data_IF_759599961208
#
_entry.id   IF_759599961208
#
_cell.length_a   1.000
_cell.length_b   1.000
_cell.length_c   1.000
_cell.angle_alpha   90.00
_cell.angle_beta   90.00
_cell.angle_gamma   90.00
#
_symmetry.space_group_name_H-M   'P 1'
#
loop_
_entity.id
_entity.type
_entity.pdbx_description
1 polymer ?
#
# COMPACT_ATOMS: atom_id res chain seq x y z
N UNK A 1 16.19 6.31 26.06
CA UNK A 1 14.84 5.84 24.91
C UNK A 1 14.57 4.37 24.48
N UNK A 2 13.42 3.93 25.49
CA UNK A 2 13.57 2.62 25.03
C UNK A 2 12.82 2.94 23.02
N UNK A 3 13.24 1.62 22.18
CA UNK A 3 13.14 1.72 21.11
C UNK A 3 11.89 1.23 20.36
N UNK A 4 11.37 1.77 19.75
CA UNK A 4 9.95 1.50 19.13
C UNK A 4 9.71 -0.20 19.03
N UNK A 5 8.56 -0.55 19.24
CA UNK A 5 8.46 -2.01 18.59
C UNK A 5 7.54 -1.81 17.18
N UNK A 6 8.12 -3.32 16.21
CA UNK A 6 7.12 -2.66 15.28
C UNK A 6 6.39 -4.07 14.54
N UNK A 7 5.25 -3.63 14.26
CA UNK A 7 4.19 -4.90 13.88
C UNK A 7 4.04 -4.79 12.34
N UNK A 8 4.10 -5.66 11.35
CA UNK A 8 3.60 -5.80 10.33
C UNK A 8 2.67 -6.74 9.92
N UNK A 9 1.45 -6.33 9.16
CA UNK A 9 0.58 -7.20 8.75
C UNK A 9 0.67 -6.92 7.50
N UNK A 10 1.21 -8.69 6.60
CA UNK A 10 1.08 -8.64 5.36
C UNK A 10 -0.56 -9.29 4.74
N UNK A 11 -0.66 -8.69 3.99
CA UNK A 11 -2.25 -8.68 2.92
C UNK A 11 -1.73 -9.01 1.63
N UNK A 12 -1.87 -10.11 1.06
CA UNK A 12 -1.43 -10.73 0.34
C UNK A 12 -2.03 -10.87 -1.39
N UNK A 13 -1.54 -9.86 -2.29
CA UNK A 13 -2.07 -9.56 -3.50
C UNK A 13 -2.96 -8.51 -3.47
N UNK A 14 -3.37 -7.43 -2.50
CA UNK A 14 -4.05 -6.65 -2.64
C UNK A 14 -3.55 -5.20 -3.06
N UNK A 15 -4.12 -4.74 -4.07
CA UNK A 15 -4.08 -3.38 -4.65
C UNK A 15 -4.24 -2.31 -4.01
N UNK A 16 -3.30 -0.97 -3.84
CA UNK A 16 -4.34 0.01 -3.16
C UNK A 16 -5.95 0.84 -3.53
N UNK A 17 -5.89 0.27 -5.05
CA UNK A 17 -7.34 0.60 -5.47
C UNK A 17 -8.53 -0.27 -5.18
N UNK A 18 -8.02 -1.63 -5.22
CA UNK A 18 -8.76 -2.61 -4.74
C UNK A 18 -9.57 -2.57 -3.12
N UNK A 19 -8.03 -2.27 -2.21
CA UNK A 19 -8.46 -1.92 -0.76
C UNK A 19 -9.18 -0.75 -0.84
N UNK A 20 -9.27 0.02 -1.10
CA UNK A 20 -9.97 1.48 -1.42
C UNK A 20 -11.59 1.20 -1.26
N UNK A 21 -11.65 0.21 -2.69
CA UNK A 21 -13.06 -0.16 -3.23
C UNK A 21 -13.67 -1.08 -1.73
N UNK A 22 -12.67 -2.13 -1.87
CA UNK A 22 -13.68 -3.54 -1.15
C UNK A 22 -13.46 -3.59 0.13
N UNK A 23 -12.51 -2.64 1.02
CA UNK A 23 -12.52 -2.05 2.29
C UNK A 23 -13.16 -0.80 3.21
N UNK A 24 -13.90 -0.13 2.95
CA UNK A 24 -14.07 0.79 3.04
C UNK A 24 -14.18 1.80 4.71
N UNK A 25 -14.86 0.58 5.47
CA UNK A 25 -14.96 0.65 7.09
C UNK A 25 -13.17 1.00 7.23
N UNK A 26 -12.57 -0.22 6.89
CA UNK A 26 -10.93 -0.26 7.46
C UNK A 26 -10.43 1.13 6.82
N UNK A 27 -10.93 1.30 5.54
CA UNK A 27 -9.81 2.66 4.81
C UNK A 27 -10.97 3.85 5.56
N UNK A 28 -11.83 4.04 6.35
CA UNK A 28 -12.62 4.93 6.99
C UNK A 28 -11.48 5.00 8.40
N UNK A 29 -11.84 3.75 9.23
CA UNK A 29 -11.09 3.69 10.20
C UNK A 29 -9.90 4.38 10.45
N UNK A 30 -8.90 4.11 9.11
CA UNK A 30 -7.70 4.47 8.90
C UNK A 30 -7.31 5.80 8.76
N UNK A 31 -8.21 6.44 7.83
CA UNK A 31 -7.91 7.75 7.67
C UNK A 31 -8.59 8.43 9.01
N UNK A 32 -9.00 8.12 9.77
CA UNK A 32 -9.97 8.57 11.04
C UNK A 32 -8.29 8.82 12.00
N UNK A 33 -7.84 7.64 11.66
CA UNK A 33 -6.14 7.44 13.21
C UNK A 33 -5.29 7.77 12.33
N UNK A 34 -4.82 8.79 11.52
CA UNK A 34 -3.71 9.33 11.23
C UNK A 34 -2.63 8.16 10.01
N UNK A 35 -3.19 7.23 9.19
CA UNK A 35 -2.14 6.47 8.93
C UNK A 35 -1.99 7.26 7.57
N UNK A 36 -0.91 6.98 7.10
CA UNK A 36 -0.51 6.85 5.83
C UNK A 36 -0.94 6.34 4.85
N UNK A 37 -1.71 6.29 3.25
CA UNK A 37 -1.71 5.59 2.74
C UNK A 37 -1.32 6.09 1.53
N UNK A 38 -0.14 5.71 1.12
CA UNK A 38 0.29 6.52 -0.11
C UNK A 38 -0.06 6.10 -1.10
N UNK A 39 -0.47 6.97 -2.01
CA UNK A 39 -0.66 6.75 -3.66
C UNK A 39 0.78 5.72 -4.65
N UNK A 40 1.55 6.46 -4.09
CA UNK A 40 2.97 6.02 -5.22
C UNK A 40 4.08 5.52 -4.72
N UNK A 41 3.43 4.34 -3.92
CA UNK A 41 4.40 2.92 -3.49
C UNK A 41 4.15 1.97 -4.43
N UNK A 42 5.35 1.56 -4.84
CA UNK A 42 5.00 0.69 -6.13
C UNK A 42 6.08 -0.66 -6.03
N UNK A 43 5.84 -1.81 -6.24
CA UNK A 43 6.87 -3.09 -6.27
C UNK A 43 8.09 -2.74 -6.67
N UNK A 44 9.15 -3.53 -6.81
CA UNK A 44 10.38 -3.61 -7.17
C UNK A 44 10.45 -4.78 -8.15
N UNK A 45 10.27 -6.29 -7.36
CA UNK A 45 9.88 -7.17 -8.66
C UNK A 45 8.99 -7.47 -9.07
N UNK A 46 8.06 -8.55 -9.95
CA UNK A 46 7.26 -8.67 -10.61
C UNK A 46 6.91 -10.37 -9.41
N UNK A 47 7.47 -10.75 -9.30
CA UNK A 47 7.00 -12.17 -7.78
C UNK A 47 6.96 -11.03 -6.95
N UNK A 48 5.77 -11.40 -6.18
CA UNK A 48 5.07 -11.57 -4.65
C UNK A 48 6.14 -11.77 -4.15
N UNK A 49 7.07 -12.87 -4.00
CA UNK A 49 7.66 -14.08 -3.14
C UNK A 49 8.92 -12.53 -3.17
N UNK A 50 9.52 -12.45 -3.96
CA UNK A 50 10.70 -12.01 -4.27
C UNK A 50 10.78 -10.45 -3.21
N UNK A 51 9.51 -9.81 -3.84
CA UNK A 51 9.25 -8.42 -3.20
C UNK A 51 8.91 -8.76 -1.32
N UNK A 52 8.43 -9.76 -0.87
CA UNK A 52 8.29 -10.23 0.32
C UNK A 52 9.83 -10.78 0.83
N UNK A 53 10.27 -11.40 -0.08
CA UNK A 53 12.19 -11.69 0.42
C UNK A 53 12.91 -10.62 0.55
N UNK A 54 12.90 -9.58 -0.47
CA UNK A 54 13.68 -8.09 -0.43
C UNK A 54 12.91 -7.31 1.21
N UNK A 55 11.95 -7.59 1.37
CA UNK A 55 10.80 -6.55 2.03
C UNK A 55 11.69 -6.88 3.34
N UNK A 56 11.70 -8.56 4.10
CA UNK A 56 11.70 -8.81 5.02
C UNK A 56 13.42 -9.21 5.75
N UNK A 57 14.06 -10.03 4.18
CA UNK A 57 15.62 -10.46 4.67
C UNK A 57 16.37 -9.19 3.84
N UNK A 58 16.03 -7.99 2.92
CA UNK A 58 16.67 -7.76 2.33
C UNK A 58 17.62 -8.42 1.33
N UNK A 59 18.79 -7.47 0.95
CA UNK A 59 19.59 -7.92 -0.91
C UNK A 59 20.69 -8.38 0.69
N UNK A 60 21.07 -7.69 1.50
CA UNK A 60 22.06 -8.49 2.47
C UNK A 60 21.87 -9.56 3.41
N UNK A 61 20.93 -10.40 3.23
CA UNK A 61 20.48 -11.38 3.97
C UNK A 61 20.14 -10.93 5.22
N UNK A 62 19.98 -9.82 5.75
CA UNK A 62 19.97 -9.78 7.20
C UNK A 62 18.63 -9.33 7.72
N UNK A 63 18.18 -10.23 7.85
CA UNK A 63 16.25 -10.31 8.10
C UNK A 63 16.26 -9.37 9.49
N UNK A 64 15.01 -8.81 9.34
CA UNK A 64 13.81 -7.75 10.40
C UNK A 64 13.94 -8.69 11.73
N UNK A 65 13.68 -10.24 11.47
CA UNK A 65 13.68 -11.17 12.83
C UNK A 65 15.02 -11.08 13.41
N UNK A 66 16.26 -11.41 12.33
CA UNK A 66 17.54 -11.53 13.15
C UNK A 66 17.97 -9.95 13.91
N UNK A 67 17.86 -8.82 12.97
CA UNK A 67 17.99 -7.69 13.37
C UNK A 67 17.01 -6.96 15.15
N UNK A 68 15.64 -7.84 15.25
CA UNK A 68 15.16 -7.58 16.47
C UNK A 68 15.37 -8.71 17.42
N UNK A 69 15.83 -9.71 17.39
CA UNK A 69 16.09 -10.92 18.02
C UNK A 69 17.59 -10.69 18.35
N UNK A 70 18.62 -9.37 17.87
CA UNK A 70 20.03 -9.27 18.47
C UNK A 70 19.65 -7.60 19.66
N UNK A 71 18.63 -7.29 18.81
CA UNK A 71 18.45 -6.38 19.80
C UNK A 71 17.41 -6.62 21.13
N UNK A 72 17.22 -7.87 21.33
CA UNK A 72 16.57 -8.47 22.31
C UNK A 72 15.52 -8.82 22.64
N UNK A 73 14.42 -8.01 21.21
CA UNK A 73 12.91 -7.93 21.18
C UNK A 73 12.15 -9.46 21.14
N UNK A 74 11.45 -9.61 21.91
CA UNK A 74 10.32 -10.56 21.82
C UNK A 74 9.36 -10.65 20.49
N UNK A 75 9.90 -11.92 19.80
CA UNK A 75 9.48 -12.14 18.19
C UNK A 75 8.40 -13.09 17.85
N UNK A 76 7.23 -12.49 17.23
CA UNK A 76 5.98 -13.36 16.65
C UNK A 76 6.14 -13.77 15.48
N UNK A 77 5.79 -14.68 14.37
CA UNK A 77 6.13 -14.86 13.56
C UNK A 77 4.35 -15.87 13.21
N UNK A 78 3.63 -15.11 12.83
CA UNK A 78 1.99 -15.61 12.75
C UNK A 78 1.81 -15.34 11.10
N UNK A 79 2.22 -16.70 10.25
CA UNK A 79 2.07 -17.39 8.96
C UNK A 79 0.89 -17.84 8.71
N UNK A 80 -0.07 -17.43 7.95
CA UNK A 80 -0.96 -18.63 7.50
C UNK A 80 -0.93 -19.28 6.14
N UNK A 81 -0.37 -19.20 5.58
CA UNK A 81 0.55 -19.72 4.14
C UNK A 81 1.47 -20.62 4.59
N UNK A 82 0.91 -22.27 4.43
CA UNK A 82 2.09 -23.17 4.45
C UNK A 82 1.95 -23.67 2.89
N UNK A 83 2.76 -23.47 2.09
CA UNK A 83 2.67 -24.10 0.21
C UNK A 83 2.86 -25.35 0.67
N UNK A 84 2.39 -26.67 0.09
CA UNK A 84 2.48 -28.17 -0.09
C UNK A 84 3.77 -28.39 -0.64
N UNK A 85 4.53 -27.29 -1.47
CA UNK A 85 5.93 -27.87 -1.83
C UNK A 85 6.76 -27.08 -0.79
N UNK A 86 7.13 -27.62 0.27
CA UNK A 86 8.71 -27.33 1.13
C UNK A 86 8.88 -25.90 1.05
N UNK A 87 8.46 -24.73 1.12
CA UNK A 87 8.38 -23.42 1.30
C UNK A 87 8.34 -23.63 2.54
N UNK A 88 9.82 -22.64 3.27
CA UNK A 88 10.24 -22.49 4.25
C UNK A 88 9.52 -21.22 4.47
N UNK A 89 9.54 -21.06 5.88
CA UNK A 89 8.55 -19.43 6.68
C UNK A 89 9.54 -18.15 5.70
N UNK A 90 8.55 -17.48 6.21
CA UNK A 90 9.20 -16.24 5.70
C UNK A 90 9.95 -15.78 5.81
N UNK A 91 10.93 -16.05 6.91
CA UNK A 91 12.38 -15.93 6.94
C UNK A 91 13.18 -17.18 6.90
N UNK A 92 13.31 -17.65 5.59
CA UNK A 92 14.14 -19.12 5.77
C UNK A 92 15.81 -18.66 5.39
N UNK A 93 15.70 -17.22 5.46
CA UNK A 93 17.46 -16.86 5.39
C UNK A 93 17.83 -16.49 6.82
N UNK A 94 16.93 -16.74 7.62
CA UNK A 94 17.16 -15.60 9.10
C UNK A 94 17.77 -16.84 10.02
N UNK A 95 19.13 -16.30 10.49
CA UNK A 95 19.81 -17.50 11.46
C UNK A 95 18.97 -17.32 12.64
N UNK A 96 17.89 -16.50 13.18
CA UNK A 96 17.05 -16.63 14.56
C UNK A 96 15.60 -17.19 14.29
N UNK A 97 15.47 -17.89 15.32
CA UNK A 97 14.22 -18.57 15.44
C UNK A 97 13.20 -17.83 16.12
N UNK A 98 11.68 -17.53 15.75
CA UNK A 98 11.17 -16.57 16.42
C UNK A 98 10.81 -17.37 17.97
N UNK A 99 10.26 -16.11 19.11
CA UNK A 99 10.30 -16.73 20.35
C UNK A 99 8.84 -17.55 19.96
N UNK A 100 7.86 -16.86 19.67
CA UNK A 100 6.67 -17.72 19.44
C UNK A 100 6.29 -17.77 18.18
N UNK A 101 5.52 -18.98 17.80
CA UNK A 101 5.21 -18.99 15.86
C UNK A 101 3.73 -19.42 15.93
N UNK A 102 2.83 -19.23 15.22
CA UNK A 102 1.63 -20.17 15.08
C UNK A 102 1.81 -21.01 14.27
N UNK A 103 2.63 -21.20 13.37
CA UNK A 103 2.91 -22.39 12.29
C UNK A 103 1.97 -23.89 13.01
N UNK A 104 2.18 -24.40 14.09
CA UNK A 104 1.68 -25.76 14.00
C UNK A 104 -0.34 -25.42 13.85
N UNK A 105 -0.39 -24.21 14.65
CA UNK A 105 -1.86 -24.11 14.38
C UNK A 105 -2.41 -23.98 13.28
N UNK A 106 -1.75 -23.67 12.28
CA UNK A 106 -2.24 -23.26 11.03
C UNK A 106 -2.19 -24.81 10.35
N UNK A 107 -0.99 -25.50 10.12
CA UNK A 107 -0.66 -26.64 9.64
C UNK A 107 -2.18 -27.31 10.83
N UNK A 108 -2.23 -27.41 11.54
CA UNK A 108 -3.38 -28.41 12.44
C UNK A 108 -4.65 -28.06 11.66
N UNK A 109 -5.31 -26.86 11.51
CA UNK A 109 -6.38 -26.28 11.29
C UNK A 109 -7.12 -26.62 9.93
N UNK A 110 -5.53 -26.47 8.99
CA UNK A 110 -4.67 -26.88 7.21
C UNK A 110 -5.55 -27.99 6.83
N UNK A 111 -5.10 -28.87 7.47
CA UNK A 111 -5.52 -30.79 7.45
C UNK A 111 -6.94 -30.98 7.92
N UNK A 112 -7.48 -30.24 8.32
CA UNK A 112 -9.15 -30.22 9.10
C UNK A 112 -10.10 -29.14 8.49
N UNK A 113 -9.66 -28.52 7.25
CA UNK A 113 -10.24 -27.55 6.86
C UNK A 113 -11.57 -27.66 5.97
N UNK A 114 -12.40 -27.92 5.98
CA UNK A 114 -13.68 -28.05 5.11
C UNK A 114 -14.19 -27.03 4.46
N UNK A 115 -14.03 -25.45 4.88
CA UNK A 115 -14.20 -24.20 4.67
C UNK A 115 -13.18 -23.55 4.38
N UNK A 116 -13.11 -22.82 3.49
CA UNK A 116 -12.23 -21.30 3.48
C UNK A 116 -12.45 -20.00 4.02
N UNK A 117 -13.52 -20.17 4.84
CA UNK A 117 -13.89 -18.72 5.70
C UNK A 117 -13.94 -19.50 7.63
N UNK A 118 -13.79 -20.55 7.61
CA UNK A 118 -14.09 -20.96 8.72
C UNK A 118 -13.24 -22.28 9.12
N UNK A 119 -12.78 -22.32 10.65
CA UNK A 119 -11.84 -23.40 11.08
C UNK A 119 -13.11 -24.34 11.69
N UNK A 120 -12.48 -25.14 12.03
CA UNK A 120 -13.21 -26.17 12.69
C UNK A 120 -13.71 -26.42 13.68
N UNK A 121 -13.09 -25.17 14.63
CA UNK A 121 -14.80 -24.89 15.60
C UNK A 121 -15.01 -24.29 15.28
N UNK A 122 -15.67 -23.35 14.31
CA UNK A 122 -16.60 -22.58 13.74
C UNK A 122 -16.22 -21.18 13.83
N UNK A 123 -14.82 -20.90 14.33
CA UNK A 123 -14.49 -19.52 14.40
C UNK A 123 -13.93 -19.27 13.16
N UNK A 124 -14.04 -17.92 12.69
CA UNK A 124 -13.68 -17.01 11.99
C UNK A 124 -11.99 -17.02 11.74
N UNK A 125 -11.47 -17.41 10.28
CA UNK A 125 -10.49 -17.90 9.80
C UNK A 125 -9.65 -16.73 9.78
N UNK A 126 -10.72 -15.42 8.99
CA UNK A 126 -9.48 -14.31 9.10
C UNK A 126 -9.77 -13.82 10.57
N UNK A 127 -10.31 -13.70 11.47
CA UNK A 127 -10.00 -13.08 12.85
C UNK A 127 -9.06 -13.84 13.93
N UNK A 128 -8.80 -15.72 13.45
CA UNK A 128 -8.23 -15.85 13.95
C UNK A 128 -6.73 -16.16 14.01
N UNK A 129 -6.01 -15.67 12.27
CA UNK A 129 -4.92 -15.27 11.69
C UNK A 129 -5.08 -13.61 11.77
N UNK A 130 -5.63 -12.89 12.31
CA UNK A 130 -5.44 -11.82 12.63
C UNK A 130 -5.23 -10.91 14.28
N UNK A 131 -5.94 -11.79 14.96
CA UNK A 131 -5.74 -11.99 16.73
C UNK A 131 -4.94 -11.98 17.22
N UNK A 132 -3.43 -12.97 16.79
CA UNK A 132 -2.08 -12.45 17.65
C UNK A 132 -1.77 -11.43 17.50
N UNK A 133 -1.83 -10.75 16.11
CA UNK A 133 -1.25 -9.33 16.03
C UNK A 133 -1.11 -8.33 17.16
N UNK A 134 -2.24 -8.05 17.90
CA UNK A 134 -3.17 -7.66 18.53
C UNK A 134 -2.84 -7.84 20.00
N UNK A 135 -3.28 -9.19 20.28
CA UNK A 135 -2.75 -9.70 21.47
C UNK A 135 -1.58 -9.99 22.00
N UNK A 136 -1.33 -10.48 21.36
CA UNK A 136 0.76 -10.72 21.12
C UNK A 136 1.19 -8.92 21.65
N UNK A 137 1.05 -8.11 20.84
CA UNK A 137 1.26 -6.29 21.13
C UNK A 137 0.80 -6.17 22.03
N UNK A 138 -0.43 -6.41 22.63
CA UNK A 138 -1.20 -6.17 23.89
C UNK A 138 -0.34 -6.57 25.26
N UNK A 139 -0.07 -7.78 24.75
CA UNK A 139 0.53 -8.82 25.83
C UNK A 139 1.82 -8.17 26.53
N UNK A 140 2.64 -7.91 25.26
CA UNK A 140 3.85 -7.57 25.77
C UNK A 140 4.39 -5.36 25.50
N UNK A 141 3.28 -4.93 25.58
CA UNK A 141 3.19 -3.73 25.46
C UNK A 141 4.69 -2.77 26.20
N UNK A 142 4.79 -2.87 26.80
CA UNK A 142 5.98 -2.66 27.92
C UNK A 142 7.00 -3.01 27.67
N UNK A 143 7.44 -4.36 26.76
CA UNK A 143 8.53 -5.16 26.13
C UNK A 143 8.94 -4.33 24.99
N UNK A 144 9.94 -4.26 24.34
CA UNK A 144 10.26 -3.89 22.93
C UNK A 144 9.82 -5.67 22.61
N UNK A 145 9.10 -5.29 21.17
CA UNK A 145 8.81 -6.53 20.42
C UNK A 145 8.84 -6.33 18.75
N UNK A 146 8.96 -7.75 18.12
CA UNK A 146 9.33 -7.75 16.77
C UNK A 146 7.30 -8.37 16.37
N UNK A 147 6.42 -8.45 15.63
CA UNK A 147 5.66 -9.40 14.86
C UNK A 147 5.15 -9.12 13.71
N UNK A 148 4.97 -10.63 13.20
CA UNK A 148 4.78 -10.35 11.56
C UNK A 148 3.50 -11.02 11.40
N UNK A 149 2.48 -10.67 10.98
CA UNK A 149 1.03 -11.51 10.12
C UNK A 149 0.90 -11.58 8.96
N UNK A 150 1.26 -12.53 8.49
CA UNK A 150 0.66 -13.27 7.22
C UNK A 150 -0.99 -13.28 6.56
N UNK A 151 -1.90 -13.14 6.63
CA UNK A 151 -2.96 -13.23 5.86
C UNK A 151 -3.19 -13.46 4.34
N UNK A 152 -2.87 -14.66 3.57
CA UNK A 152 -2.63 -15.44 2.54
C UNK A 152 -3.84 -15.08 1.86
N UNK A 153 -3.65 -14.87 0.61
CA UNK A 153 -4.58 -14.58 -0.53
C UNK A 153 -6.26 -15.04 -0.07
N UNK A 154 -6.76 -13.58 0.10
CA UNK A 154 -8.42 -13.29 0.05
C UNK A 154 -9.04 -13.64 -1.59
N UNK A 155 -10.07 -14.86 -1.45
CA UNK A 155 -10.41 -14.79 -2.81
C UNK A 155 -11.21 -13.26 -2.79
N UNK A 156 -11.26 -12.55 -3.92
CA UNK A 156 -12.18 -11.49 -3.94
C UNK A 156 -13.41 -11.59 -3.16
N UNK A 157 -14.43 -12.87 -3.10
CA UNK A 157 -15.19 -13.12 -2.10
C UNK A 157 -15.21 -12.83 -0.36
N UNK A 158 -14.08 -12.90 -0.22
CA UNK A 158 -13.30 -12.94 0.93
C UNK A 158 -13.36 -11.56 1.18
N UNK A 159 -12.40 -10.73 0.44
CA UNK A 159 -12.26 -9.43 1.00
C UNK A 159 -13.24 -8.85 1.22
N UNK A 160 -14.05 -8.96 0.64
CA UNK A 160 -15.80 -8.19 1.67
C UNK A 160 -15.66 -7.99 2.90
N UNK A 161 -15.67 -9.90 3.24
CA UNK A 161 -15.95 -10.19 4.66
C UNK A 161 -15.00 -9.49 5.70
N UNK A 162 -13.63 -9.58 4.72
CA UNK A 162 -12.27 -8.73 5.62
C UNK A 162 -12.38 -8.08 5.83
N UNK A 163 -13.47 -6.53 5.67
CA UNK A 163 -13.30 -5.63 6.01
C UNK A 163 -13.86 -5.51 7.26
N UNK A 164 -14.64 -6.04 8.16
CA UNK A 164 -15.12 -5.60 9.13
C UNK A 164 -14.25 -6.09 10.78
N UNK A 165 -13.88 -7.30 9.98
CA UNK A 165 -12.88 -8.29 11.44
C UNK A 165 -11.43 -7.43 11.17
N UNK A 166 -10.75 -7.05 10.03
CA UNK A 166 -9.64 -6.08 10.08
C UNK A 166 -9.80 -4.65 10.33
N UNK A 167 -11.12 -4.16 10.28
CA UNK A 167 -11.68 -2.63 11.27
C UNK A 167 -11.50 -2.91 12.46
N UNK A 168 -12.27 -3.98 12.70
CA UNK A 168 -12.26 -4.51 14.49
C UNK A 168 -11.04 -4.64 14.86
N UNK A 169 -10.05 -5.64 14.33
CA UNK A 169 -8.81 -5.73 14.76
C UNK A 169 -7.56 -4.35 15.41
N UNK A 170 -7.95 -3.70 13.97
CA UNK A 170 -7.34 -2.32 13.48
C UNK A 170 -7.76 -1.30 15.18
N UNK A 171 -8.83 -1.20 14.85
CA UNK A 171 -9.92 -0.49 15.89
C UNK A 171 -9.01 -0.87 17.35
N UNK A 172 -9.19 -2.41 17.48
CA UNK A 172 -8.56 -3.25 18.72
C UNK A 172 -7.09 -2.36 19.05
N UNK A 173 -6.59 -2.74 18.20
CA UNK A 173 -4.72 -2.11 18.38
C UNK A 173 -4.62 -0.79 18.57
N UNK A 174 -5.71 0.35 18.29
CA UNK A 174 -5.26 2.02 18.21
C UNK A 174 -5.71 1.39 19.83
N UNK A 175 -6.81 0.92 19.91
CA UNK A 175 -7.22 0.94 21.48
C UNK A 175 -6.20 0.43 23.21
N UNK A 176 -5.44 -0.41 21.99
CA UNK A 176 -4.75 -1.07 23.05
C UNK A 176 -3.34 0.08 23.67
N UNK A 177 -2.94 -0.53 24.66
CA UNK A 177 -1.74 0.13 24.99
C UNK A 177 -0.39 -0.32 24.09
N UNK A 178 -0.53 -1.43 23.26
CA UNK A 178 0.14 -1.94 22.45
C UNK A 178 0.22 -0.38 21.08
N UNK A 179 -0.68 0.52 21.22
CA UNK A 179 -0.62 0.99 20.23
C UNK A 179 -0.09 2.80 20.65
N UNK A 180 0.80 2.75 21.93
CA UNK A 180 1.65 3.75 22.45
C UNK A 180 3.39 3.45 21.60
N UNK A 181 3.94 2.43 21.56
CA UNK A 181 5.12 1.99 21.42
C UNK A 181 5.55 1.80 20.24
N UNK A 182 4.57 1.00 19.49
CA UNK A 182 4.14 0.19 18.40
C UNK A 182 3.85 0.56 17.03
N UNK A 183 5.14 0.99 16.29
CA UNK A 183 4.64 1.40 14.34
C UNK A 183 4.15 0.07 13.85
N UNK A 184 3.25 -0.16 13.28
CA UNK A 184 1.95 -0.41 12.16
C UNK A 184 2.38 -0.16 11.08
N UNK A 185 2.80 -1.56 10.17
CA UNK A 185 2.89 -1.39 8.77
C UNK A 185 1.98 -2.50 8.31
N UNK A 186 1.21 -1.88 7.24
CA UNK A 186 0.35 -2.75 6.88
C UNK A 186 0.94 -2.87 5.17
N UNK A 187 1.21 -4.06 4.69
CA UNK A 187 2.08 -4.36 3.18
C UNK A 187 1.43 -5.27 2.65
N UNK A 188 1.11 -5.03 1.36
CA UNK A 188 1.56 -6.30 0.30
C UNK A 188 2.43 -6.37 -0.64
N UNK A 189 2.51 -7.61 -1.04
CA UNK A 189 4.27 -7.75 -1.76
C UNK A 189 3.68 -7.26 -3.25
N UNK A 190 2.43 -7.32 -3.62
CA UNK A 190 2.10 -7.01 -4.91
C UNK A 190 0.48 -6.78 -4.94
N UNK A 191 0.56 -6.13 -6.11
CA UNK A 191 -1.01 -5.35 -6.23
C UNK A 191 -1.62 -6.81 -6.32
N UNK A 192 -2.91 -6.44 -7.20
CA UNK A 192 -3.83 -7.40 -7.62
C UNK A 192 -3.68 -7.99 -8.94
N UNK A 193 -4.15 -9.08 -9.13
CA UNK A 193 -3.95 -9.31 -10.48
C UNK A 193 -5.27 -9.31 -11.01
N UNK A 194 -5.25 -8.97 -11.97
CA UNK A 194 -7.22 -8.60 -13.03
C UNK A 194 -6.54 -8.51 -14.72
N UNK A 195 -7.32 -8.71 -15.37
CA UNK A 195 -7.39 -8.68 -16.50
C UNK A 195 -7.06 -7.38 -17.41
N UNK A 196 -7.00 -6.98 -18.50
CA UNK A 196 -6.56 -5.67 -19.18
C UNK A 196 -5.92 -5.00 -18.73
N UNK A 197 -5.63 -3.13 -18.84
CA UNK A 197 -4.94 -1.99 -18.61
C UNK A 197 -4.94 -1.95 -16.69
N UNK A 198 -6.48 -2.33 -16.11
CA UNK A 198 -6.62 -1.53 -15.17
C UNK A 198 -5.73 -2.70 -14.36
N UNK A 199 -6.37 -4.17 -14.61
CA UNK A 199 -5.78 -5.22 -13.87
C UNK A 199 -3.93 -4.91 -13.72
N UNK A 200 -3.65 -4.42 -15.06
CA UNK A 200 -2.13 -4.50 -14.90
C UNK A 200 -1.71 -3.13 -14.32
N UNK A 201 -1.68 -2.08 -14.06
CA UNK A 201 -1.94 -1.06 -13.21
C UNK A 201 -1.74 -1.32 -11.72
N UNK A 202 -3.54 -1.97 -11.32
CA UNK A 202 -3.23 -2.57 -10.02
C UNK A 202 -2.81 -3.54 -10.00
N UNK A 203 -1.70 -4.77 -10.40
CA UNK A 203 -1.14 -5.72 -10.16
C UNK A 203 0.38 -4.94 -9.81
N UNK A 204 0.83 -3.65 -10.43
CA UNK A 204 2.20 -2.90 -9.90
C UNK A 204 1.75 -2.18 -8.70
N UNK A 205 0.67 -1.92 -8.15
CA UNK A 205 0.13 -0.83 -7.53
C UNK A 205 0.16 -1.56 -6.09
N UNK A 206 0.66 -1.89 -5.42
CA UNK A 206 0.03 -3.03 -3.67
C UNK A 206 -0.19 -1.62 -3.11
N UNK A 207 -1.06 -2.16 -2.23
CA UNK A 207 -1.14 -1.67 -0.68
C UNK A 207 0.10 -1.41 0.24
N UNK A 208 0.23 -0.53 0.57
CA UNK A 208 0.90 -0.15 1.80
C UNK A 208 0.21 0.90 2.67
N UNK A 209 0.44 1.02 4.02
CA UNK A 209 0.02 1.87 4.86
C UNK A 209 1.11 1.81 6.22
N UNK A 210 0.98 3.42 6.36
CA UNK A 210 1.79 3.01 7.90
C UNK A 210 1.18 3.56 9.04
N UNK A 211 1.47 3.42 9.89
CA UNK A 211 1.08 4.31 11.57
C UNK A 211 2.23 4.00 12.11
N UNK A 212 2.56 5.19 13.26
CA UNK A 212 3.23 5.54 14.09
C UNK A 212 2.95 6.01 15.15
N UNK A 213 3.14 5.51 16.54
CA UNK A 213 2.74 5.93 17.82
C UNK A 213 2.91 7.36 17.91
N UNK A 214 2.19 8.30 18.94
CA UNK A 214 2.39 9.26 19.82
C UNK A 214 3.76 9.51 20.20
N UNK A 215 4.21 9.03 21.07
CA UNK A 215 5.41 8.82 21.21
C UNK A 215 6.89 9.23 20.21
N UNK A 216 6.41 8.11 19.44
CA UNK A 216 7.33 8.44 17.91
C UNK A 216 7.51 9.50 17.45
N UNK A 217 5.86 9.87 17.21
CA UNK A 217 5.66 11.37 16.60
C UNK A 217 6.12 12.28 17.45
N UNK A 218 6.58 12.27 18.64
CA UNK A 218 7.07 13.38 19.14
C UNK A 218 8.37 13.74 19.87
N UNK A 219 8.83 12.33 19.67
CA UNK A 219 9.83 11.92 20.09
C UNK A 219 11.20 11.89 18.78
N UNK A 220 10.49 11.69 17.86
CA UNK A 220 11.05 11.51 16.62
C UNK A 220 10.67 12.51 15.60
N UNK A 221 9.89 13.86 15.75
CA UNK A 221 9.34 15.10 14.90
C UNK A 221 9.81 15.05 13.71
N UNK A 222 10.96 15.06 13.76
CA UNK A 222 11.92 15.25 12.22
C UNK A 222 11.70 13.90 11.38
N UNK A 223 11.69 12.90 11.97
CA UNK A 223 12.40 11.92 11.01
C UNK A 223 10.33 11.52 10.77
N UNK A 224 9.44 11.68 11.86
CA UNK A 224 7.99 11.90 11.02
C UNK A 224 7.60 12.74 10.16
N UNK A 225 8.15 13.62 10.15
CA UNK A 225 8.17 15.31 8.86
C UNK A 225 8.44 14.63 7.68
N UNK A 226 9.38 14.35 8.33
CA UNK A 226 10.16 13.39 6.51
C UNK A 226 9.42 11.78 6.27
N UNK A 227 9.30 11.41 6.65
CA UNK A 227 8.30 10.28 6.77
C UNK A 227 6.98 11.10 5.73
N UNK A 228 6.20 11.80 6.32
CA UNK A 228 5.07 12.55 5.92
C UNK A 228 5.44 13.27 4.48
N UNK A 229 6.50 13.47 4.34
CA UNK A 229 7.32 14.41 3.02
C UNK A 229 7.07 13.22 2.44
N UNK A 230 7.73 12.44 2.52
CA UNK A 230 8.04 11.42 1.47
C UNK A 230 6.57 10.25 1.13
N UNK A 231 5.46 10.97 1.63
CA UNK A 231 4.35 9.61 1.18
C UNK A 231 3.55 9.96 0.18
N UNK A 232 4.08 11.63 -0.61
CA UNK A 232 3.81 11.93 -1.96
C UNK A 232 4.76 11.84 -3.46
N UNK A 233 6.04 10.62 -3.16
CA UNK A 233 6.95 10.77 -3.71
C UNK A 233 6.79 9.23 -4.16
N UNK A 234 7.42 8.98 -5.31
CA UNK A 234 7.82 7.69 -5.40
C UNK A 234 8.45 6.94 -5.23
N UNK A 235 8.62 5.55 -4.23
CA UNK A 235 9.37 5.08 -3.43
C UNK A 235 8.74 3.61 -3.72
N UNK A 236 9.98 3.00 -3.74
CA UNK A 236 9.87 1.33 -3.46
C UNK A 236 9.95 0.04 -2.45
N UNK A 237 9.75 -1.16 -2.56
CA UNK A 237 9.63 -1.97 -1.39
C UNK A 237 11.18 -2.01 -1.02
N UNK A 238 12.37 -1.59 -2.21
CA UNK A 238 13.46 -1.10 -1.51
C UNK A 238 13.59 -0.24 -0.13
N UNK A 239 13.17 0.78 -0.35
CA UNK A 239 13.27 2.21 0.27
C UNK A 239 12.09 1.66 1.46
N UNK A 240 10.95 0.69 1.43
CA UNK A 240 10.31 0.59 2.51
C UNK A 240 11.07 -0.22 3.31
N UNK A 241 11.91 -1.10 2.40
CA UNK A 241 12.97 -2.07 3.38
C UNK A 241 14.38 -1.20 4.52
N UNK A 242 14.60 -0.36 4.19
CA UNK A 242 15.41 0.43 4.57
C UNK A 242 14.83 1.25 6.02
N UNK A 243 13.61 1.49 5.32
CA UNK A 243 12.68 2.34 6.44
C UNK A 243 12.61 1.69 7.41
N UNK A 244 12.13 -0.08 7.20
CA UNK A 244 11.34 -0.80 8.29
C UNK A 244 13.37 -0.92 9.03
N UNK A 245 14.46 -1.50 8.32
CA UNK A 245 15.47 -1.69 8.82
C UNK A 245 15.95 -0.98 9.74
N UNK A 246 15.49 0.51 9.93
CA UNK A 246 15.69 2.01 10.53
C UNK A 246 15.08 1.30 11.76
N UNK A 247 13.76 1.33 11.87
CA UNK A 247 12.75 1.20 12.86
C UNK A 247 12.94 -0.16 13.92
N UNK A 248 13.56 -1.15 13.10
CA UNK A 248 14.16 -2.67 13.54
C UNK A 248 15.36 -2.09 14.37
N UNK A 249 16.38 -1.48 14.29
CA UNK A 249 17.81 -0.81 14.47
C UNK A 249 17.19 0.13 16.11
N UNK A 250 16.38 0.80 15.64
CA UNK A 250 16.25 1.65 16.79
C UNK A 250 17.17 3.21 16.99
N UNK A 251 17.53 2.61 15.86
CA UNK A 251 18.67 3.92 15.54
C UNK A 251 18.31 4.93 14.06
N UNK A 252 17.96 6.35 14.42
CA UNK A 252 17.81 7.22 13.15
C UNK A 252 18.51 7.90 13.43
N UNK A 253 19.63 7.99 11.71
CA UNK A 253 20.50 9.04 11.89
C UNK A 253 20.24 10.15 11.10
N UNK A 254 21.10 11.35 10.97
CA UNK A 254 20.89 12.49 11.14
C UNK A 254 19.70 11.95 9.73
N UNK A 255 19.10 13.15 9.39
CA UNK A 255 18.00 13.61 8.32
C UNK A 255 18.86 14.53 6.99
N UNK A 256 19.31 13.53 6.02
CA UNK A 256 19.77 14.14 5.10
C UNK A 256 18.79 14.91 3.83
N UNK A 257 19.11 16.08 3.53
CA UNK A 257 18.06 16.55 2.49
C UNK A 257 18.93 16.06 1.14
N UNK A 258 18.56 15.59 0.17
CA UNK A 258 19.00 15.48 -1.20
C UNK A 258 18.97 16.16 -1.71
N UNK A 259 20.09 17.37 -2.57
CA UNK A 259 20.41 17.79 -3.54
C UNK A 259 19.72 17.27 -5.11
N UNK A 260 19.23 17.93 -5.83
CA UNK A 260 19.23 17.64 -7.26
C UNK A 260 20.63 17.18 -7.83
N UNK A 261 21.45 17.17 -7.64
CA UNK A 261 22.68 16.64 -8.13
C UNK A 261 23.51 16.26 -7.43
N UNK A 262 22.93 15.50 -6.20
CA UNK A 262 23.39 14.15 -5.41
C UNK A 262 23.46 13.05 -6.24
N UNK A 263 24.12 12.05 -6.54
CA UNK A 263 23.74 10.72 -7.29
C UNK A 263 22.84 10.32 -6.15
N UNK A 264 21.57 10.14 -6.54
CA UNK A 264 20.44 9.26 -5.35
C UNK A 264 20.90 7.90 -5.28
N UNK A 265 20.45 7.81 -4.20
CA UNK A 265 20.91 5.82 -3.77
C UNK A 265 19.45 5.19 -4.27
N UNK A 266 20.14 4.26 -4.82
CA UNK A 266 19.35 3.22 -5.58
C UNK A 266 17.77 2.46 -4.38
N UNK A 267 18.11 2.65 -2.72
CA UNK A 267 17.41 2.54 -1.79
C UNK A 267 17.38 3.33 -0.34
N UNK A 268 16.50 4.25 -0.24
CA UNK A 268 16.76 4.65 1.09
C UNK A 268 15.20 5.02 2.01
N UNK A 269 15.82 5.08 3.43
CA UNK A 269 14.91 5.28 4.33
C UNK A 269 14.13 6.28 4.49
N UNK A 270 12.85 6.64 3.96
CA UNK A 270 11.81 7.46 4.06
C UNK A 270 11.87 8.22 5.31
N UNK A 271 11.95 7.46 6.30
CA UNK A 271 12.41 8.57 7.72
C UNK A 271 13.57 9.39 8.00
N UNK A 272 14.83 9.15 6.86
CA UNK A 272 16.23 9.51 6.80
C UNK A 272 16.70 10.75 5.97
N UNK A 273 15.69 10.38 4.64
CA UNK A 273 16.09 10.80 3.56
C UNK A 273 15.26 11.71 2.79
N UNK A 274 15.00 12.71 2.33
CA UNK A 274 14.25 13.65 1.74
C UNK A 274 13.68 13.19 0.11
N UNK A 275 12.97 12.57 -0.12
CA UNK A 275 13.17 12.09 -1.28
C UNK A 275 13.07 13.21 -2.40
N UNK A 276 13.80 13.60 -3.63
CA UNK A 276 13.95 14.36 -4.80
C UNK A 276 12.47 14.27 -5.30
N UNK A 277 11.87 15.73 -5.82
CA UNK A 277 10.68 16.00 -6.43
C UNK A 277 9.89 14.90 -7.56
N UNK A 278 11.38 14.98 -8.09
CA UNK A 278 11.17 14.64 -9.62
C UNK A 278 11.68 12.87 -9.66
N UNK A 279 11.87 12.39 -8.59
CA UNK A 279 11.55 10.33 -8.56
C UNK A 279 11.06 9.88 -9.29
N UNK A 280 11.62 9.21 -9.90
CA UNK A 280 10.75 8.39 -11.46
C UNK A 280 11.52 6.55 -11.44
N UNK A 281 10.98 5.72 -11.91
CA UNK A 281 11.45 4.90 -12.14
C UNK A 281 12.80 4.32 -12.54
N UNK A 282 13.14 5.07 -13.67
CA UNK A 282 14.62 5.32 -13.93
C UNK A 282 15.64 5.66 -13.02
N UNK A 283 15.23 6.45 -11.98
CA UNK A 283 16.36 6.91 -11.00
C UNK A 283 16.22 5.85 -9.95
N UNK A 284 15.31 5.23 -9.45
CA UNK A 284 15.12 3.81 -8.54
C UNK A 284 15.54 2.98 -9.36
N UNK A 285 15.93 2.54 -10.07
CA UNK A 285 16.42 1.62 -10.74
C UNK A 285 14.88 0.35 -11.19
N UNK A 286 13.67 0.42 -11.09
CA UNK A 286 12.60 0.04 -11.08
C UNK A 286 12.72 -0.40 -12.82
N UNK A 287 12.11 -1.96 -12.82
CA UNK A 287 12.13 -2.86 -13.95
C UNK A 287 11.18 -1.66 -14.81
N UNK A 288 10.95 -1.62 -16.20
CA UNK A 288 10.48 -1.08 -16.89
C UNK A 288 9.25 -1.91 -16.56
N UNK A 289 8.70 -3.24 -16.92
CA UNK A 289 7.56 -3.86 -16.61
C UNK A 289 6.89 -3.65 -14.84
N UNK A 290 7.74 -3.32 -14.36
CA UNK A 290 7.16 -2.85 -12.84
C UNK A 290 6.88 -1.32 -13.04
N UNK A 291 7.04 -0.38 -13.97
CA UNK A 291 6.86 1.20 -13.57
C UNK A 291 5.71 1.48 -13.93
N UNK A 292 5.32 2.45 -12.96
CA UNK A 292 3.75 2.93 -13.36
C UNK A 292 4.27 4.49 -13.58
N UNK A 293 5.28 4.84 -13.33
CA UNK A 293 5.81 6.20 -13.75
C UNK A 293 5.21 6.29 -15.31
N UNK A 294 4.24 7.42 -15.89
CA UNK A 294 3.72 7.21 -17.27
C UNK A 294 4.91 8.29 -17.21
N UNK A 295 5.39 8.68 -18.48
CA UNK A 295 6.44 9.47 -19.11
C UNK A 295 5.85 10.72 -19.41
N UNK A 296 5.96 11.99 -18.53
CA UNK A 296 5.26 12.64 -19.05
C UNK A 296 6.00 13.41 -20.66
N UNK A 297 5.80 13.20 -21.73
CA UNK A 297 5.76 13.47 -22.23
C UNK A 297 5.43 14.99 -22.51
N UNK A 298 6.85 15.81 -23.16
CA UNK A 298 6.71 17.00 -23.60
C UNK A 298 4.92 17.41 -23.67
N UNK A 299 4.90 18.54 -22.97
CA UNK A 299 3.65 19.35 -23.52
C UNK A 299 3.25 19.35 -24.98
N UNK A 300 2.63 18.49 -25.67
CA UNK A 300 2.08 18.35 -27.01
C UNK A 300 0.87 19.34 -27.51
N UNK A 301 1.94 20.82 -27.24
CA UNK A 301 1.03 21.96 -28.19
C UNK A 301 0.05 22.01 -29.20
N UNK A 302 -0.47 20.39 -29.45
CA UNK A 302 -1.00 20.41 -31.01
C UNK A 302 -2.10 19.31 -30.56
N UNK A 303 -3.44 19.69 -31.23
CA UNK A 303 -4.58 19.55 -31.93
C UNK A 303 -5.42 19.71 -31.02
N UNK A 304 -5.84 21.18 -30.10
CA UNK A 304 -7.14 21.38 -30.28
C UNK A 304 -8.32 20.41 -30.22
N UNK A 305 -8.54 20.39 -31.19
CA UNK A 305 -9.74 19.46 -32.04
C UNK A 305 -9.76 18.17 -31.34
N UNK A 306 -8.88 17.13 -31.36
CA UNK A 306 -8.82 15.67 -31.19
C UNK A 306 -9.49 16.21 -29.47
N UNK A 307 -8.70 16.64 -28.96
CA UNK A 307 -8.73 17.02 -27.34
C UNK A 307 -10.01 17.00 -27.08
N UNK A 308 -10.66 17.71 -27.68
CA UNK A 308 -12.44 18.48 -27.42
C UNK A 308 -13.31 17.36 -27.72
N UNK A 309 -13.51 16.66 -28.98
CA UNK A 309 -13.94 14.82 -29.30
C UNK A 309 -13.90 14.05 -28.54
N UNK A 310 -13.00 14.45 -27.63
CA UNK A 310 -12.86 13.35 -26.58
C UNK A 310 -13.15 13.85 -25.44
N UNK A 311 -12.78 14.82 -24.72
CA UNK A 311 -13.64 15.50 -23.97
C UNK A 311 -15.23 15.29 -23.77
N UNK A 312 -15.55 15.85 -24.97
CA UNK A 312 -16.89 15.61 -25.25
C UNK A 312 -17.58 14.13 -25.05
N UNK A 313 -17.03 13.38 -25.46
CA UNK A 313 -17.65 11.89 -25.64
C UNK A 313 -16.98 11.65 -23.72
N UNK A 314 -16.32 11.61 -23.35
CA UNK A 314 -16.22 11.71 -21.93
C UNK A 314 -17.07 12.01 -21.14
N UNK A 315 -17.30 13.72 -21.68
CA UNK A 315 -18.32 14.19 -20.37
C UNK A 315 -20.18 13.88 -21.00
N UNK A 316 -19.95 13.00 -22.03
CA UNK A 316 -21.40 12.69 -22.26
C UNK A 316 -21.98 11.84 -21.73
N UNK A 317 -20.54 10.86 -21.36
CA UNK A 317 -20.85 9.07 -20.89
C UNK A 317 -20.74 9.35 -19.22
N UNK A 318 -20.10 10.43 -18.91
CA UNK A 318 -20.39 10.67 -17.44
C UNK A 318 -21.69 11.24 -16.61
N UNK A 319 -22.13 12.47 -17.78
CA UNK A 319 -24.00 13.05 -17.29
C UNK A 319 -24.88 11.84 -17.94
N UNK A 320 -24.42 11.39 -18.73
CA UNK A 320 -25.36 9.89 -18.65
C UNK A 320 -25.37 8.84 -17.48
N UNK A 321 -24.06 8.88 -16.78
CA UNK A 321 -24.53 7.92 -15.99
C UNK A 321 -24.60 8.58 -14.82
N UNK A 322 -24.36 9.80 -14.37
CA UNK A 322 -25.00 10.43 -13.21
C UNK A 322 -26.10 10.96 -13.32
N UNK A 323 -27.03 10.97 -14.69
CA UNK A 323 -28.17 11.33 -14.84
C UNK A 323 -29.16 9.90 -14.74
N UNK A 324 -28.38 8.48 -14.41
CA UNK A 324 -29.42 7.64 -13.99
C UNK A 324 -28.69 7.09 -12.56
N UNK A 325 -28.61 7.80 -11.79
CA UNK A 325 -28.37 7.67 -10.06
C UNK A 325 -29.68 8.87 -9.40
N UNK A 326 -30.70 7.99 -9.43
CA UNK A 326 -32.00 8.97 -8.58
C UNK A 326 -31.55 9.52 -7.28
N UNK A 327 -30.54 9.61 -7.22
CA UNK A 327 -29.81 10.61 -6.07
C UNK A 327 -29.01 12.00 -6.49
N UNK A 328 -29.20 12.23 -7.61
CA UNK A 328 -28.69 12.92 -8.14
C UNK A 328 -29.44 13.75 -9.42
N UNK A 329 -30.48 13.53 -9.64
CA UNK A 329 -31.79 14.66 -10.33
C UNK A 329 -31.97 16.09 -10.29
N UNK A 330 -30.67 16.42 -9.18
CA UNK A 330 -30.84 18.03 -8.92
C UNK A 330 -29.68 18.86 -9.77
N UNK A 331 -28.51 17.49 -9.58
CA UNK A 331 -27.28 18.00 -10.30
C UNK A 331 -26.83 18.35 -11.41
N UNK A 332 -26.64 19.28 -11.84
CA UNK A 332 -26.62 19.77 -13.43
C UNK A 332 -24.66 20.34 -13.14
N UNK A 333 -24.14 19.25 -13.81
CA UNK A 333 -22.54 19.08 -14.28
C UNK A 333 -22.27 20.31 -15.81
N UNK A 334 -21.33 21.41 -15.10
CA UNK A 334 -21.58 22.38 -16.50
C UNK A 334 -19.95 22.55 -17.27
N UNK A 335 -19.54 22.14 -18.11
CA UNK A 335 -18.39 22.49 -18.86
C UNK A 335 -18.20 24.29 -18.38
N UNK A 336 -17.27 23.39 -17.80
CA UNK A 336 -16.37 24.94 -17.27
C UNK A 336 -14.83 25.30 -17.72
N UNK A 337 -14.09 24.26 -18.45
CA UNK A 337 -12.83 24.95 -18.92
C UNK A 337 -12.13 23.44 -18.65
N UNK A 338 -11.55 23.66 -20.30
CA UNK A 338 -10.74 22.40 -20.25
C UNK A 338 -8.88 21.96 -19.68
N UNK A 339 -8.90 21.62 -18.52
CA UNK A 339 -6.81 21.45 -18.85
C UNK A 339 -7.22 19.47 -19.06
N UNK A 340 -6.16 19.01 -20.18
CA UNK A 340 -6.22 18.01 -20.34
C UNK A 340 -4.68 17.77 -20.59
N UNK A 341 -4.30 17.33 -19.26
CA UNK A 341 -3.24 16.14 -18.88
C UNK A 341 -2.63 14.81 -19.82
N UNK A 342 -2.56 14.80 -21.46
CA UNK A 342 -2.01 13.68 -21.76
C UNK A 342 -0.94 13.20 -21.35
N UNK A 343 -0.75 11.91 -21.17
CA UNK A 343 0.64 10.87 -21.04
C UNK A 343 0.37 9.95 -22.17
N UNK A 344 1.33 9.98 -22.39
CA UNK A 344 1.57 8.48 -23.88
C UNK A 344 2.48 7.33 -22.84
N UNK A 345 1.90 6.68 -22.91
CA UNK A 345 2.67 5.00 -22.59
C UNK A 345 3.16 4.82 -23.90
N UNK A 346 4.44 4.58 -24.04
CA UNK A 346 5.65 4.27 -25.22
C UNK A 346 5.12 2.75 -24.77
N UNK A 347 4.38 1.87 -25.97
CA UNK A 347 4.11 0.93 -25.95
C UNK A 347 4.78 -0.18 -26.91
N UNK A 348 6.22 -0.20 -26.41
CA UNK A 348 7.35 -0.86 -26.80
C UNK A 348 7.03 -2.09 -27.07
N UNK A 349 6.21 -2.24 -25.56
CA UNK A 349 6.07 -4.29 -24.94
C UNK A 349 4.87 -4.31 -24.64
N UNK A 350 3.72 -3.95 -24.90
CA UNK A 350 2.24 -4.42 -24.63
C UNK A 350 1.50 -4.53 -25.80
N UNK A 351 1.42 -5.56 -26.28
CA UNK A 351 0.40 -5.90 -27.64
C UNK A 351 1.07 -6.24 -28.69
N UNK A 352 1.04 -6.99 -29.36
CA UNK A 352 1.38 -8.00 -30.67
C UNK A 352 1.35 -6.82 -32.17
N UNK A 353 0.69 -5.51 -32.01
CA UNK A 353 0.81 -4.53 -32.63
C UNK A 353 0.69 -2.86 -31.96
N UNK A 354 1.64 -2.44 -32.20
CA UNK A 354 1.66 -0.91 -32.37
C UNK A 354 0.85 -0.85 -31.47
N UNK A 355 -0.26 -0.46 -30.87
CA UNK A 355 -1.54 0.11 -29.94
C UNK A 355 -0.51 1.19 -28.99
N UNK A 356 -0.61 2.75 -29.10
CA UNK A 356 -0.03 3.69 -28.36
C UNK A 356 -1.24 3.50 -27.61
N UNK A 357 -1.56 3.25 -25.81
CA UNK A 357 -2.01 3.91 -24.63
C UNK A 357 -2.28 4.93 -24.40
N UNK A 358 -2.79 5.92 -24.93
CA UNK A 358 -3.45 7.31 -24.25
C UNK A 358 -4.19 7.75 -22.71
N UNK A 359 -2.87 7.88 -21.66
CA UNK A 359 -3.45 7.83 -20.41
C UNK A 359 -4.13 9.69 -21.10
N UNK A 360 -5.59 9.76 -20.70
CA UNK A 360 -6.02 11.15 -20.39
C UNK A 360 -6.79 10.99 -18.75
N UNK A 361 -5.75 12.61 -18.26
CA UNK A 361 -6.69 12.88 -16.98
C UNK A 361 -7.66 14.44 -17.23
N UNK A 362 -8.34 13.98 -17.11
CA UNK A 362 -9.36 14.95 -17.80
C UNK A 362 -10.11 15.81 -16.11
N UNK A 363 -9.68 16.89 -15.88
CA UNK A 363 -10.01 17.96 -14.54
C UNK A 363 -11.39 18.39 -15.51
N UNK A 364 -12.30 18.12 -14.53
CA UNK A 364 -14.00 19.18 -14.89
C UNK A 364 -14.15 19.87 -13.49
N UNK A 365 -14.52 21.36 -14.13
CA UNK A 365 -15.33 21.99 -13.29
C UNK A 365 -16.59 21.63 -13.06
N UNK A 366 -17.00 20.75 -11.91
CA UNK A 366 -18.25 20.64 -12.03
C UNK A 366 -19.10 21.77 -10.83
N UNK A 367 -20.18 22.84 -11.36
CA UNK A 367 -20.82 23.19 -10.54
C UNK A 367 -22.24 22.62 -10.18
N UNK A 368 -21.64 21.77 -8.83
CA UNK A 368 -22.79 21.10 -8.48
C UNK A 368 -24.07 22.51 -7.69
N UNK A 369 -24.89 22.42 -8.37
CA UNK A 369 -26.73 23.32 -8.14
C UNK A 369 -27.31 22.12 -7.30
N UNK A 370 -26.86 22.08 -5.90
CA UNK A 370 -28.06 21.89 -4.91
C UNK A 370 -28.80 23.03 -4.83
N UNK A 371 -29.95 23.04 -4.60
CA UNK A 371 -30.87 23.48 -4.55
C UNK A 371 -31.47 25.47 -3.78
N UNK A 372 -30.24 25.18 -3.00
CA UNK A 372 -29.97 26.60 -2.18
C UNK A 372 -28.40 27.32 -1.70
N UNK A 373 -27.66 26.53 -2.84
CA UNK A 373 -25.90 27.06 -2.48
C UNK A 373 -25.70 26.30 -3.97
N UNK A 374 -25.07 27.30 -5.05
CA UNK A 374 -23.73 26.88 -6.02
C UNK A 374 -22.56 26.92 -5.14
N UNK A 375 -22.00 25.90 -5.37
CA UNK A 375 -20.46 25.40 -4.72
C UNK A 375 -19.37 24.81 -6.12
N UNK A 376 -18.74 25.76 -6.16
CA UNK A 376 -17.44 25.24 -7.31
C UNK A 376 -16.77 23.92 -6.82
N UNK A 377 -16.94 22.85 -7.21
CA UNK A 377 -16.00 21.68 -6.93
C UNK A 377 -15.41 21.07 -8.39
N UNK A 378 -14.13 20.55 -7.66
CA UNK A 378 -13.80 20.23 -8.97
C UNK A 378 -13.57 19.05 -8.95
N UNK A 379 -13.98 18.02 -9.94
CA UNK A 379 -13.90 16.63 -10.17
C UNK A 379 -12.79 16.51 -11.26
N UNK A 380 -11.54 15.59 -10.72
CA UNK A 380 -10.86 14.78 -11.14
C UNK A 380 -11.16 13.73 -11.81
N UNK A 381 -11.36 13.29 -13.42
CA UNK A 381 -11.89 11.85 -13.40
C UNK A 381 -10.27 11.46 -14.43
N UNK A 382 -9.61 10.23 -14.28
CA UNK A 382 -8.88 9.60 -14.33
C UNK A 382 -8.93 8.32 -15.59
N UNK A 383 -9.10 8.08 -16.68
CA UNK A 383 -9.28 7.00 -17.32
C UNK A 383 -8.62 7.24 -18.41
N UNK A 384 -8.51 5.59 -18.87
CA UNK A 384 -7.74 5.57 -20.19
C UNK A 384 -9.06 5.40 -21.37
N UNK A 385 -8.07 5.82 -22.70
CA UNK A 385 -8.52 5.84 -23.91
C UNK A 385 -8.25 4.40 -24.93
#
# INVERSE_FOLDING_TARGET
QSAPSLSILLLHSISRAQFTRNLPKTLKLMTQSDFFIPSRYSQYFTSPDLNLDLLLNGEEKESLLDIMSRRGCLTLVNEESLSDSNHSSLFFSSSSLPNFSTHPFHLYNRQKQQNEHCLPNGKSKVSSVLSPLVDFSSSFSSTCHFSLTHLHSPSQSLLVSIDDQLSQILYRFLSSPASERTSLFIVSPSGTKGEGLVGEIESKSPLMAAWFPLTFRKTQNQHYSTFSYNMDKLFTTRDLRETLKNIARGKFEKIVKIDADMKQSESTSLLAEQLPEFRNCSTVNVPEENCLCLGTNEKRNETINQDKILFDRVFDLLSSRVLQESCLESTQIRKAGHFVDSFQLNSTHYGQEGESIEWLTIRFYAKLVDGIRASNRFITIEGTV
#
